data_IF_054061208165
#
_entry.id   IF_054061208165
#
_cell.length_a   1.000
_cell.length_b   1.000
_cell.length_c   1.000
_cell.angle_alpha   90.00
_cell.angle_beta   90.00
_cell.angle_gamma   90.00
#
_symmetry.space_group_name_H-M   'P 1'
#
loop_
_entity.id
_entity.type
_entity.pdbx_description
1 polymer ?
#
# COMPACT_ATOMS: atom_id res chain seq x y z
N UNK A 1 12.71 18.97 5.06
CA UNK A 1 12.32 18.27 4.05
C UNK A 1 11.45 17.02 4.70
N UNK A 2 10.15 16.96 4.85
CA UNK A 2 9.96 15.64 5.04
C UNK A 2 10.23 14.97 4.17
N UNK A 3 11.01 13.79 4.62
CA UNK A 3 11.35 12.17 4.45
C UNK A 3 10.25 11.42 3.44
N UNK A 4 10.23 11.60 2.50
CA UNK A 4 8.59 10.41 1.91
C UNK A 4 9.09 9.07 1.88
N UNK A 5 8.85 8.33 2.52
CA UNK A 5 9.00 6.80 2.13
C UNK A 5 8.36 6.49 0.97
N UNK A 6 9.55 6.37 -0.49
CA UNK A 6 9.73 6.31 -1.32
C UNK A 6 9.85 4.46 -1.67
N UNK A 7 10.43 3.65 -0.68
CA UNK A 7 10.57 2.44 -0.94
C UNK A 7 10.03 1.47 -0.41
N UNK A 8 8.98 1.34 -1.19
CA UNK A 8 7.53 0.23 -0.58
C UNK A 8 7.62 -1.38 -1.34
N UNK A 9 7.59 -2.27 -0.42
CA UNK A 9 7.93 -4.03 -0.43
C UNK A 9 6.66 -4.26 -0.36
N UNK A 10 6.25 -5.72 -1.18
CA UNK A 10 5.13 -6.26 -0.72
C UNK A 10 5.35 -7.33 0.51
N UNK A 11 4.45 -7.58 1.52
CA UNK A 11 4.57 -8.00 3.06
C UNK A 11 5.32 -9.44 2.38
N UNK A 12 5.84 -9.68 1.12
CA UNK A 12 6.19 -10.98 0.85
C UNK A 12 7.81 -10.77 0.28
N UNK A 13 8.03 -9.52 0.80
CA UNK A 13 9.93 -8.93 0.22
C UNK A 13 10.01 -7.94 -1.19
N UNK A 14 9.45 -8.86 -1.75
CA UNK A 14 8.84 -8.42 -2.87
C UNK A 14 9.06 -6.93 -3.05
N UNK A 15 10.05 -6.15 -4.12
CA UNK A 15 10.29 -4.81 -4.05
C UNK A 15 8.72 -4.75 -4.93
N UNK A 16 8.04 -3.18 -5.03
CA UNK A 16 6.80 -2.95 -5.91
C UNK A 16 7.88 -2.50 -7.21
N UNK A 17 7.22 -3.32 -8.01
CA UNK A 17 7.80 -2.57 -9.69
C UNK A 17 6.40 -2.13 -10.55
N UNK A 18 4.97 -2.30 -9.67
CA UNK A 18 3.77 -1.19 -10.08
C UNK A 18 3.85 -0.50 -8.84
N UNK A 19 2.76 0.54 -9.38
CA UNK A 19 2.51 1.79 -8.88
C UNK A 19 1.30 2.30 -8.67
N UNK A 20 0.17 2.77 -7.86
CA UNK A 20 -0.87 2.71 -8.30
C UNK A 20 -1.30 4.10 -7.12
N UNK A 21 -0.74 5.40 -7.12
CA UNK A 21 -0.66 5.75 -6.01
C UNK A 21 -1.98 6.92 -6.36
N UNK A 22 -3.00 6.97 -5.59
CA UNK A 22 -3.89 8.57 -5.47
C UNK A 22 -2.48 9.44 -5.97
N UNK A 23 -2.98 10.77 -6.64
CA UNK A 23 -2.69 12.31 -6.88
C UNK A 23 -2.48 12.90 -5.19
N UNK A 24 -1.10 13.31 -5.37
CA UNK A 24 -0.78 13.64 -4.25
C UNK A 24 -0.41 12.32 -2.92
N UNK A 25 0.05 11.15 -3.59
CA UNK A 25 0.65 10.15 -2.89
C UNK A 25 1.43 9.63 -3.10
N UNK A 26 2.64 8.86 -2.07
CA UNK A 26 2.48 8.87 -0.62
C UNK A 26 2.94 10.29 -0.02
N UNK A 27 2.78 10.43 1.18
CA UNK A 27 2.55 12.41 1.55
C UNK A 27 2.85 12.30 2.98
N UNK A 28 3.42 10.48 3.28
CA UNK A 28 3.75 10.86 4.84
C UNK A 28 3.33 11.40 6.23
N UNK A 29 1.54 11.33 5.92
CA UNK A 29 1.13 12.40 7.48
C UNK A 29 1.60 12.22 8.69
N UNK A 30 1.89 13.28 9.38
CA UNK A 30 2.16 12.89 11.04
C UNK A 30 3.60 12.36 10.80
N UNK A 31 4.13 11.46 9.72
CA UNK A 31 5.66 11.17 9.75
C UNK A 31 5.79 9.39 10.37
N UNK A 32 4.12 8.97 9.94
CA UNK A 32 3.83 7.09 10.62
C UNK A 32 3.05 6.69 9.66
N UNK A 33 3.48 7.02 8.41
CA UNK A 33 2.42 6.57 7.78
C UNK A 33 3.19 4.88 6.60
N UNK A 34 3.52 4.03 7.04
CA UNK A 34 4.47 3.42 6.77
C UNK A 34 4.13 1.65 6.20
N UNK A 35 2.23 1.45 5.93
CA UNK A 35 1.74 0.99 5.57
C UNK A 35 0.69 1.48 4.15
N UNK A 36 0.39 0.32 3.28
CA UNK A 36 -0.42 0.71 1.85
C UNK A 36 -1.85 0.62 2.40
N UNK A 37 -2.94 1.22 1.72
CA UNK A 37 -4.24 1.08 1.65
C UNK A 37 -4.62 1.61 0.29
N UNK A 38 -5.92 0.92 -0.17
CA UNK A 38 -5.99 0.70 -1.63
C UNK A 38 -7.75 1.52 -1.05
N UNK A 39 -7.78 2.44 -2.11
CA UNK A 39 -9.08 3.15 -1.74
C UNK A 39 -10.69 2.20 -2.29
N UNK A 40 -11.55 2.00 -1.60
CA UNK A 40 -12.78 1.21 -2.29
C UNK A 40 -13.62 1.56 -3.23
N UNK A 41 -13.91 3.25 -3.08
CA UNK A 41 -14.29 4.25 -3.41
C UNK A 41 -13.88 5.20 -4.19
N UNK A 42 -15.10 5.61 -4.72
CA UNK A 42 -14.89 7.29 -5.18
C UNK A 42 -14.34 7.36 -6.43
N UNK A 43 -13.65 8.22 -7.14
CA UNK A 43 -12.50 8.72 -8.13
C UNK A 43 -11.31 7.69 -7.47
N UNK A 44 -11.13 7.35 -6.54
CA UNK A 44 -9.69 6.98 -6.79
C UNK A 44 -9.90 5.33 -6.29
N UNK A 45 -10.73 5.17 -6.62
CA UNK A 45 -11.05 2.83 -6.53
C UNK A 45 -10.16 2.58 -6.97
N UNK A 46 -9.61 1.79 -5.88
CA UNK A 46 -8.46 0.96 -6.63
C UNK A 46 -6.77 1.77 -6.70
N UNK A 47 -6.58 3.01 -5.84
CA UNK A 47 -5.57 3.78 -5.70
C UNK A 47 -5.35 3.67 -4.41
N UNK A 48 -4.08 3.99 -4.38
CA UNK A 48 -2.88 4.01 -3.34
C UNK A 48 -3.13 4.84 -2.01
N UNK A 49 -2.80 4.76 -0.90
CA UNK A 49 -2.82 5.80 0.05
C UNK A 49 -1.70 4.90 0.75
N UNK A 50 -0.53 5.49 1.23
CA UNK A 50 0.20 5.66 2.61
C UNK A 50 -0.50 5.68 3.32
N UNK A 51 -0.35 4.99 5.17
CA UNK A 51 -1.68 5.12 5.81
C UNK A 51 -0.47 4.36 7.09
N UNK A 52 -1.07 4.90 8.30
CA UNK A 52 -0.57 4.23 9.59
C UNK A 52 -1.01 2.86 9.69
N UNK A 53 -0.05 1.99 9.95
CA UNK A 53 -0.41 0.53 10.21
C UNK A 53 -1.01 -0.03 10.97
N UNK A 54 -1.72 0.75 12.01
CA UNK A 54 -2.36 0.57 13.05
C UNK A 54 -3.63 0.77 12.90
N UNK A 55 -4.35 1.29 11.90
CA UNK A 55 -5.26 2.05 11.69
C UNK A 55 -6.26 0.44 10.69
N UNK A 56 -7.68 0.06 11.61
CA UNK A 56 -7.87 -1.39 11.11
C UNK A 56 -8.75 -0.97 9.89
N UNK A 57 -8.21 -2.04 8.49
CA UNK A 57 -8.22 -1.83 7.57
C UNK A 57 -9.20 -3.30 6.70
N UNK A 58 -9.79 -3.64 6.00
CA UNK A 58 -9.79 -4.63 4.85
C UNK A 58 -8.55 -4.92 4.03
N UNK A 59 -8.06 -6.43 4.12
CA UNK A 59 -7.20 -7.10 3.49
C UNK A 59 -7.38 -7.75 2.20
N UNK A 60 -6.22 -7.95 1.82
CA UNK A 60 -6.55 -9.17 0.68
C UNK A 60 -5.38 -9.57 0.66
N UNK A 61 -5.32 -11.06 0.51
CA UNK A 61 -4.67 -12.33 0.88
C UNK A 61 -3.76 -12.34 -0.85
N UNK A 62 -2.38 -12.99 -0.92
CA UNK A 62 -2.01 -13.55 -1.63
C UNK A 62 -1.57 -15.12 -1.48
N UNK A 63 -1.93 -15.99 -2.25
CA UNK A 63 -1.30 -17.09 -2.14
C UNK A 63 -0.52 -17.60 -3.21
N UNK A 64 0.51 -18.22 -3.14
CA UNK A 64 0.80 -18.86 -4.35
C UNK A 64 0.09 -20.25 -5.06
N UNK A 65 -0.26 -20.64 -5.92
CA UNK A 65 -0.89 -21.87 -6.19
C UNK A 65 0.19 -23.09 -6.08
N UNK A 66 0.33 -23.75 -4.92
CA UNK A 66 0.59 -24.53 -4.74
C UNK A 66 -0.28 -25.97 -5.63
N UNK A 67 0.30 -26.28 -6.48
CA UNK A 67 -0.39 -27.30 -7.12
C UNK A 67 -0.35 -28.52 -6.34
N UNK A 68 -1.13 -29.60 -5.84
CA UNK A 68 -1.11 -30.57 -4.88
C UNK A 68 -0.85 -31.65 -5.96
N UNK A 69 0.36 -32.27 -6.38
CA UNK A 69 0.69 -33.28 -7.09
C UNK A 69 -0.29 -34.82 -6.10
#
# INVERSE_FOLDING_TARGET
PRYQHTNFHTVAGRSATYLNWAAGQPNDVGGSQDCVYMYTSNDKLGKWNDEGCVWPHHYICESKYHRCN
#
